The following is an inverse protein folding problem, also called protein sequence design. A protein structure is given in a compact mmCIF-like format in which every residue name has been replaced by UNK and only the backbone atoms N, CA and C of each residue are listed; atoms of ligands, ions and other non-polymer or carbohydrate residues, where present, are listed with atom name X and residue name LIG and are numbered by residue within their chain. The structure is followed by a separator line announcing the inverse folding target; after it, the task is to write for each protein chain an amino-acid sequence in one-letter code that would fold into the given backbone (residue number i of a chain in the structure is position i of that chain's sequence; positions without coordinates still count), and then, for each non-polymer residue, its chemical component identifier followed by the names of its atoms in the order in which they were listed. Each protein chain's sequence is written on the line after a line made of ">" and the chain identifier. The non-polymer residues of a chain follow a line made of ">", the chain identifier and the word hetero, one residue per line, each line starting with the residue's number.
data_IF_831734715709
#
_entry.id   IF_831734715709
#
_cell.length_a   1.000
_cell.length_b   1.000
_cell.length_c   1.000
_cell.angle_alpha   90.00
_cell.angle_beta   90.00
_cell.angle_gamma   90.00
#
_symmetry.space_group_name_H-M   'P 1'
#
loop_
_entity.id
_entity.type
_entity.pdbx_description
1 polymer ?
#
# COMPACT_ATOMS: atom_id res chain seq x y z
N UNK A 1 -20.74 -24.46 44.09
CA UNK A 1 -20.12 -24.34 43.64
C UNK A 1 -19.19 -24.95 41.85
N UNK A 2 -19.96 -25.93 42.21
CA UNK A 2 -19.64 -26.33 40.59
C UNK A 2 -20.40 -25.36 39.23
N UNK A 3 -21.25 -24.74 39.29
CA UNK A 3 -21.65 -23.99 38.36
C UNK A 3 -20.96 -22.36 38.29
N UNK A 4 -20.36 -22.17 39.48
CA UNK A 4 -19.33 -21.09 39.26
C UNK A 4 -18.22 -21.60 38.45
N UNK A 5 -17.69 -22.33 38.56
CA UNK A 5 -16.73 -22.99 37.43
C UNK A 5 -16.57 -22.96 36.51
N UNK A 6 -17.81 -23.85 35.89
CA UNK A 6 -18.37 -23.65 34.41
C UNK A 6 -18.89 -21.93 33.95
N UNK A 7 -18.88 -21.34 34.69
CA UNK A 7 -19.34 -19.67 34.28
C UNK A 7 -17.96 -19.05 33.99
N UNK A 8 -16.67 -19.64 34.71
CA UNK A 8 -15.61 -18.67 34.85
C UNK A 8 -14.54 -19.33 33.07
N UNK A 9 -15.34 -20.96 33.12
CA UNK A 9 -14.68 -21.37 31.32
C UNK A 9 -15.56 -21.36 30.67
N UNK A 10 -16.68 -20.35 30.55
CA UNK A 10 -17.64 -20.28 29.37
C UNK A 10 -16.98 -18.68 29.15
N UNK A 11 -16.76 -17.64 30.22
CA UNK A 11 -15.73 -16.47 30.12
C UNK A 11 -14.54 -16.73 29.70
N UNK A 12 -13.72 -17.30 29.81
CA UNK A 12 -12.42 -17.75 29.46
C UNK A 12 -12.46 -18.29 27.84
N UNK A 13 -13.48 -18.95 27.53
CA UNK A 13 -13.64 -19.56 26.07
C UNK A 13 -14.32 -17.98 25.20
N UNK A 14 -15.11 -17.48 25.60
CA UNK A 14 -15.82 -16.37 25.04
C UNK A 14 -14.58 -15.52 24.64
N UNK A 15 -13.18 -15.08 25.43
CA UNK A 15 -12.55 -14.19 25.56
C UNK A 15 -11.61 -14.89 24.67
N UNK A 16 -11.50 -16.22 24.55
CA UNK A 16 -9.95 -16.66 23.70
C UNK A 16 -10.96 -17.10 22.45
N UNK A 17 -11.89 -16.91 22.09
CA UNK A 17 -13.03 -17.05 20.68
C UNK A 17 -12.44 -15.49 20.38
N UNK A 18 -12.93 -14.38 20.81
CA UNK A 18 -12.93 -13.19 20.42
C UNK A 18 -11.19 -12.52 19.89
N UNK A 19 -10.58 -13.09 20.61
CA UNK A 19 -9.08 -13.03 20.95
C UNK A 19 -8.70 -13.88 19.18
N UNK A 20 -8.83 -14.80 18.99
CA UNK A 20 -8.61 -15.23 18.06
C UNK A 20 -9.09 -14.78 16.56
N UNK A 21 -10.53 -14.27 16.72
CA UNK A 21 -11.48 -13.74 15.68
C UNK A 21 -10.82 -12.07 15.31
N UNK A 22 -10.26 -11.72 16.13
CA UNK A 22 -9.79 -10.29 16.09
C UNK A 22 -7.97 -10.71 15.48
N UNK A 23 -7.79 -11.34 15.55
CA UNK A 23 -6.07 -12.31 15.21
C UNK A 23 -6.29 -12.61 13.81
N UNK A 24 -7.49 -13.07 13.22
CA UNK A 24 -7.79 -13.37 11.83
C UNK A 24 -8.19 -12.39 11.19
N UNK A 25 -9.16 -11.51 12.06
CA UNK A 25 -9.53 -10.18 10.86
C UNK A 25 -8.26 -9.68 10.65
N UNK A 26 -7.05 -9.50 11.73
CA UNK A 26 -5.95 -8.84 11.49
C UNK A 26 -5.05 -9.38 10.20
N UNK A 27 -5.55 -10.88 10.10
CA UNK A 27 -4.52 -11.52 8.92
C UNK A 27 -5.46 -11.07 7.42
N UNK A 28 -6.40 -11.42 7.59
CA UNK A 28 -7.26 -11.22 6.29
C UNK A 28 -7.32 -9.77 6.03
N UNK A 29 -7.41 -8.81 6.71
CA UNK A 29 -6.54 -7.24 6.39
C UNK A 29 -5.37 -7.21 5.25
N UNK A 30 -4.29 -7.96 5.24
CA UNK A 30 -3.31 -7.92 4.71
C UNK A 30 -3.23 -8.91 3.63
N UNK A 31 -4.24 -9.55 3.21
CA UNK A 31 -4.53 -10.08 2.00
C UNK A 31 -4.39 -9.33 0.56
N UNK A 32 -3.67 -9.46 -0.04
CA UNK A 32 -3.47 -8.91 -1.72
C UNK A 32 -4.60 -9.78 -2.17
N UNK A 33 -5.08 -9.20 -3.02
CA UNK A 33 -6.50 -9.93 -4.08
C UNK A 33 -7.57 -10.24 -3.55
N UNK A 34 -8.29 -9.36 -2.45
CA UNK A 34 -9.55 -9.70 -2.10
C UNK A 34 -10.29 -7.98 -2.50
N UNK A 35 -11.51 -8.84 -3.52
CA UNK A 35 -12.40 -7.32 -4.21
C UNK A 35 -13.02 -6.72 -2.76
N UNK A 36 -12.28 -6.34 -1.96
CA UNK A 36 -13.15 -5.20 -0.67
C UNK A 36 -12.73 -4.26 -0.83
N UNK A 37 -13.51 -3.47 -0.52
CA UNK A 37 -14.03 -2.07 -1.04
C UNK A 37 -13.21 -1.55 -0.16
N UNK A 38 -11.97 -2.18 0.36
CA UNK A 38 -11.00 -0.76 1.16
C UNK A 38 -10.02 -0.40 0.56
N UNK A 39 -10.22 0.82 0.12
CA UNK A 39 -9.49 2.15 -0.01
C UNK A 39 -8.24 2.21 0.46
N UNK A 40 -7.22 1.85 -0.27
CA UNK A 40 -5.99 1.82 0.04
C UNK A 40 -5.47 2.95 0.71
N UNK A 41 -5.33 3.75 1.82
CA UNK A 41 -4.95 4.42 2.11
C UNK A 41 -3.85 5.51 1.44
N UNK A 42 -3.22 6.64 0.63
CA UNK A 42 -2.23 6.61 0.49
C UNK A 42 -1.66 7.49 1.51
N UNK A 43 -0.11 7.19 1.02
CA UNK A 43 0.71 7.83 2.23
C UNK A 43 0.89 8.76 1.83
N UNK A 44 0.78 10.31 2.64
CA UNK A 44 0.86 11.12 1.94
C UNK A 44 2.32 11.94 2.80
N UNK A 45 2.64 12.54 1.81
CA UNK A 45 4.26 12.97 2.01
C UNK A 45 3.89 14.72 2.47
N UNK A 46 5.15 14.35 3.14
CA UNK A 46 5.17 15.70 4.06
C UNK A 46 5.70 17.14 3.31
N UNK A 47 6.27 16.69 2.50
CA UNK A 47 6.71 17.99 1.50
C UNK A 47 6.14 17.64 0.26
N UNK A 48 5.33 18.49 -0.22
CA UNK A 48 4.26 18.80 -1.03
C UNK A 48 4.90 20.32 -1.98
N UNK A 49 5.70 21.12 -2.00
CA UNK A 49 6.34 21.72 -2.79
C UNK A 49 7.21 21.17 -3.59
N UNK A 50 6.67 21.58 -4.96
CA UNK A 50 7.55 20.94 -5.96
C UNK A 50 8.99 21.76 -6.29
N UNK A 51 8.79 22.68 -6.05
CA UNK A 51 10.05 23.61 -6.19
C UNK A 51 11.34 22.77 -5.50
N UNK A 52 11.04 22.04 -4.58
CA UNK A 52 11.77 20.82 -3.53
C UNK A 52 12.46 19.39 -4.32
N UNK A 53 11.79 19.66 -5.47
CA UNK A 53 11.88 18.14 -6.41
C UNK A 53 12.55 18.44 -8.05
N UNK A 54 13.75 18.90 -7.69
CA UNK A 54 14.70 19.14 -9.39
C UNK A 54 14.52 18.83 -9.88
N UNK A 55 13.96 17.21 -9.94
CA UNK A 55 14.17 15.65 -10.82
C UNK A 55 12.54 15.21 -11.17
N UNK A 56 12.28 14.90 -12.39
CA UNK A 56 10.84 14.87 -12.27
C UNK A 56 11.32 13.72 -13.35
N UNK A 57 10.96 12.04 -13.49
CA UNK A 57 10.37 11.35 -14.11
C UNK A 57 9.32 10.68 -14.01
N UNK A 58 8.73 10.48 -15.97
CA UNK A 58 7.34 9.92 -15.76
C UNK A 58 7.35 8.15 -15.83
N UNK A 59 6.78 7.41 -15.39
CA UNK A 59 6.78 5.85 -15.62
C UNK A 59 6.03 5.35 -15.93
N UNK A 60 5.56 5.13 -16.96
CA UNK A 60 4.32 4.09 -17.70
C UNK A 60 4.33 3.01 -17.32
N UNK A 61 3.12 2.63 -16.52
CA UNK A 61 2.87 1.19 -15.38
C UNK A 61 1.87 0.28 -15.76
N UNK A 62 1.97 -0.68 -16.54
CA UNK A 62 0.68 -1.94 -16.52
C UNK A 62 0.48 -2.13 -15.57
N UNK A 63 -1.00 -2.64 -15.76
CA UNK A 63 -1.98 -3.32 -14.87
C UNK A 63 -2.69 -2.35 -14.20
N UNK A 64 -2.19 -1.11 -13.72
CA UNK A 64 -2.98 0.09 -13.02
C UNK A 64 -4.41 -0.24 -13.86
N UNK A 65 -5.65 -0.50 -13.00
CA UNK A 65 -6.90 -0.76 -13.60
C UNK A 65 -7.83 0.21 -12.73
N UNK A 66 -7.36 0.38 -11.53
CA UNK A 66 -8.72 1.06 -10.72
C UNK A 66 -7.50 1.97 -9.49
N UNK A 67 -8.52 2.60 -8.55
CA UNK A 67 -8.02 3.81 -7.22
C UNK A 67 -6.94 3.25 -6.55
N UNK A 68 -7.31 2.20 -6.14
CA UNK A 68 -6.65 1.64 -5.20
C UNK A 68 -5.29 0.89 -5.91
N UNK A 69 -5.22 0.76 -7.33
CA UNK A 69 -3.90 0.41 -7.87
C UNK A 69 -3.33 1.56 -7.91
N UNK A 70 -3.39 2.52 -8.12
CA UNK A 70 -2.81 3.68 -8.36
C UNK A 70 -2.04 3.73 -6.86
N UNK A 71 -2.91 3.73 -5.93
CA UNK A 71 -2.34 3.93 -4.19
C UNK A 71 -1.42 3.18 -3.76
N UNK A 72 -1.25 1.73 -4.04
CA UNK A 72 -0.84 0.86 -3.86
C UNK A 72 0.88 1.45 -4.97
N UNK A 73 1.00 1.75 -6.00
CA UNK A 73 2.29 2.37 -6.72
C UNK A 73 2.34 3.44 -5.97
N UNK A 74 1.77 4.65 -5.84
CA UNK A 74 2.12 5.60 -5.35
C UNK A 74 2.64 5.69 -3.96
N UNK A 75 2.29 4.59 -2.75
CA UNK A 75 2.54 4.36 -1.47
C UNK A 75 4.16 3.70 -2.10
N UNK A 76 4.20 2.61 -2.32
CA UNK A 76 5.20 2.29 -3.01
C UNK A 76 6.46 2.84 -3.14
N UNK A 77 6.40 3.71 -4.41
CA UNK A 77 7.52 5.00 -4.31
C UNK A 77 7.51 5.97 -3.30
N UNK A 78 6.09 6.44 -2.88
CA UNK A 78 6.67 7.42 -1.45
C UNK A 78 7.32 7.08 -0.33
N UNK A 79 7.25 5.81 -0.37
CA UNK A 79 7.97 5.37 1.23
C UNK A 79 9.59 5.39 0.44
N UNK A 80 10.05 5.81 -0.55
CA UNK A 80 11.77 5.99 -1.21
C UNK A 80 12.12 7.22 -0.48
N UNK A 81 12.74 7.83 0.41
CA UNK A 81 13.00 9.16 0.77
C UNK A 81 13.53 9.82 -0.56
N UNK A 82 12.54 10.86 0.14
CA UNK A 82 13.08 12.40 -1.20
C UNK A 82 12.44 11.90 -2.51
N UNK A 83 11.34 11.27 -2.37
CA UNK A 83 9.82 10.67 -3.68
C UNK A 83 8.83 11.20 -3.44
N UNK A 84 8.09 11.89 -4.13
CA UNK A 84 6.63 12.33 -4.24
C UNK A 84 6.36 11.88 -5.62
N UNK A 85 5.90 10.55 -5.76
CA UNK A 85 4.89 9.95 -7.04
C UNK A 85 3.72 10.18 -6.86
N UNK A 86 2.76 10.65 -8.11
CA UNK A 86 1.34 10.87 -8.44
C UNK A 86 1.37 10.05 -9.22
N UNK A 87 -0.15 9.06 -9.38
CA UNK A 87 -0.15 8.21 -10.48
C UNK A 87 -2.26 8.52 -10.88
N UNK A 88 -1.84 8.31 -12.64
CA UNK A 88 -2.99 8.52 -13.29
C UNK A 88 -3.38 7.25 -13.86
N UNK A 89 -4.41 6.95 -13.26
CA UNK A 89 -5.19 5.81 -13.73
C UNK A 89 -5.24 5.68 -15.01
N UNK A 90 -5.90 6.50 -15.58
CA UNK A 90 -6.33 6.97 -17.09
C UNK A 90 -5.45 6.87 -18.02
N UNK A 91 -4.27 7.23 -17.64
CA UNK A 91 -3.30 7.12 -18.80
C UNK A 91 -1.87 6.07 -18.45
N UNK A 92 -2.03 5.64 -16.98
CA UNK A 92 -1.18 4.24 -17.15
C UNK A 92 0.24 5.04 -16.37
N UNK A 93 -0.10 6.26 -16.32
CA UNK A 93 1.47 7.03 -15.89
C UNK A 93 1.45 7.39 -14.48
N UNK A 94 2.76 7.36 -14.55
CA UNK A 94 3.25 8.11 -13.04
C UNK A 94 3.81 8.97 -12.43
N UNK A 95 3.84 9.77 -12.32
CA UNK A 95 4.48 11.51 -12.27
C UNK A 95 5.54 10.77 -10.95
N UNK A 96 6.81 10.92 -10.97
CA UNK A 96 7.53 10.14 -10.11
C UNK A 96 8.45 11.97 -10.19
N UNK A 97 8.15 12.68 -9.11
CA UNK A 97 9.22 13.44 -8.32
C UNK A 97 9.91 13.31 -7.46
N UNK A 98 11.59 13.78 -7.39
CA UNK A 98 12.81 13.44 -6.79
C UNK A 98 13.78 14.33 -5.86
N UNK A 99 13.75 14.41 -4.74
CA UNK A 99 14.77 15.49 -4.38
C UNK A 99 16.11 15.48 -4.96
N UNK A 100 16.70 14.30 -4.68
CA UNK A 100 17.99 13.69 -5.47
C UNK A 100 17.82 12.66 -6.32
N UNK A 101 18.96 12.69 -7.15
CA UNK A 101 18.34 11.83 -8.50
C UNK A 101 18.50 10.29 -8.22
N UNK A 102 17.34 9.48 -8.55
CA UNK A 102 17.56 8.19 -8.07
C UNK A 102 16.96 7.18 -9.18
N UNK A 103 18.59 6.22 -9.21
CA UNK A 103 18.37 5.43 -10.49
C UNK A 103 17.32 4.70 -10.76
N UNK A 104 16.71 4.69 -11.96
CA UNK A 104 15.47 4.28 -12.44
C UNK A 104 15.28 2.87 -12.77
N UNK A 105 16.25 1.99 -11.61
CA UNK A 105 16.28 0.93 -11.68
C UNK A 105 15.73 0.55 -10.04
N UNK A 106 15.97 1.59 -9.29
CA UNK A 106 15.35 1.46 -7.91
C UNK A 106 13.99 1.48 -7.69
N UNK A 107 13.36 2.87 -9.05
CA UNK A 107 11.63 2.94 -9.11
C UNK A 107 11.42 1.86 -9.75
N UNK A 108 11.89 1.31 -10.82
CA UNK A 108 10.89 0.08 -11.37
C UNK A 108 10.89 -1.13 -10.01
N UNK A 109 11.68 -1.40 -9.40
CA UNK A 109 11.96 -1.81 -8.49
C UNK A 109 11.22 -2.07 -7.48
N UNK A 110 10.87 -0.64 -7.23
CA UNK A 110 10.26 -0.70 -5.98
C UNK A 110 8.14 -0.95 -6.36
N UNK A 111 7.64 -0.90 -7.87
CA UNK A 111 6.52 -1.06 -8.80
C UNK A 111 6.75 -2.19 -8.66
N UNK A 112 7.49 -3.14 -9.10
CA UNK A 112 7.62 -4.67 -9.89
C UNK A 112 7.52 -5.48 -8.40
N UNK A 113 8.30 -4.90 -7.06
CA UNK A 113 8.05 -5.70 -5.93
C UNK A 113 6.60 -5.55 -5.17
N UNK A 114 5.62 -5.01 -5.82
CA UNK A 114 4.47 -5.07 -5.56
C UNK A 114 3.90 -6.29 -5.87
N UNK A 115 4.18 -6.86 -7.30
CA UNK A 115 3.68 -8.56 -7.67
C UNK A 115 2.90 -7.88 -8.71
N UNK A 116 2.05 -6.86 -8.93
CA UNK A 116 0.39 -6.69 -9.94
C UNK A 116 1.15 -5.71 -11.06
N UNK A 117 2.09 -5.16 -10.76
CA UNK A 117 2.22 -3.86 -11.73
C UNK A 117 3.77 -4.29 -12.67
N UNK A 118 3.95 -3.81 -14.13
CA UNK A 118 5.43 -3.65 -14.52
C UNK A 118 5.49 -2.50 -14.79
N UNK A 119 7.09 -1.81 -14.51
CA UNK A 119 6.68 -0.96 -15.61
C UNK A 119 7.40 -1.39 -16.61
N UNK A 120 6.59 -0.58 -18.12
CA UNK A 120 6.94 -0.75 -19.30
C UNK A 120 7.77 0.33 -19.84
N UNK A 121 7.94 1.60 -19.64
CA UNK A 121 8.54 2.99 -20.15
C UNK A 121 9.23 3.86 -19.00
N UNK A 122 9.82 4.33 -19.13
CA UNK A 122 10.59 5.40 -17.90
C UNK A 122 10.64 6.76 -18.98
N UNK A 123 9.74 7.74 -19.04
CA UNK A 123 10.37 9.19 -19.82
C UNK A 123 10.87 10.28 -19.18
#
# INVERSE_FOLDING_TARGET
>A
MEYVFYGLLAVAFIAFVVLVIRSYKKKLASGCCGASDETVKKNKVADKDKSHYPYEKTLVVDGMVCKNCSARVENALNSIDGVWAEADVSSGRVTVRMKNEIEEKLLKKAVNDIGAYTVMKVE
#
